data_IF_774018955714
#
_entry.id   IF_774018955714
#
_cell.length_a   1.000
_cell.length_b   1.000
_cell.length_c   1.000
_cell.angle_alpha   90.00
_cell.angle_beta   90.00
_cell.angle_gamma   90.00
#
_symmetry.space_group_name_H-M   'P 1'
#
loop_
_entity.id
_entity.type
_entity.pdbx_description
1 polymer ?
#
# COMPACT_ATOMS: atom_id res chain seq x y z
N UNK A 1 15.19 21.10 8.04
CA UNK A 1 13.97 20.55 7.81
C UNK A 1 13.71 19.46 8.00
N UNK A 2 13.01 18.68 8.32
CA UNK A 2 13.09 17.24 8.46
C UNK A 2 11.44 16.87 7.51
N UNK A 3 11.43 15.71 6.74
CA UNK A 3 10.56 15.73 5.38
C UNK A 3 9.24 14.99 6.66
N UNK A 4 8.15 15.60 6.25
CA UNK A 4 7.02 14.75 6.46
C UNK A 4 6.65 13.27 5.89
N UNK A 5 6.10 12.30 6.86
CA UNK A 5 5.58 10.97 6.21
C UNK A 5 5.05 11.21 4.64
N UNK A 6 4.25 12.41 4.58
CA UNK A 6 3.92 12.42 3.44
C UNK A 6 4.28 13.03 2.25
N UNK A 7 5.27 13.70 2.42
CA UNK A 7 6.27 13.89 1.52
C UNK A 7 6.94 12.79 1.11
N UNK A 8 7.82 12.23 2.19
CA UNK A 8 8.45 11.14 1.75
C UNK A 8 7.56 9.77 0.96
N UNK A 9 6.51 9.33 1.44
CA UNK A 9 5.03 9.02 0.08
C UNK A 9 5.26 9.25 -1.15
N UNK A 10 5.49 10.77 -1.03
CA UNK A 10 5.20 11.02 -2.53
C UNK A 10 6.07 11.00 -3.13
N UNK A 11 7.21 11.08 -2.77
CA UNK A 11 8.38 11.39 -3.38
C UNK A 11 8.76 9.26 -3.69
N UNK A 12 8.68 8.37 -2.88
CA UNK A 12 8.29 7.14 -2.82
C UNK A 12 7.39 6.40 -4.22
N UNK A 13 6.70 7.63 -4.91
CA UNK A 13 5.74 7.33 -5.76
C UNK A 13 5.85 7.58 -6.78
N UNK A 14 6.75 8.63 -6.99
CA UNK A 14 7.56 9.28 -8.41
C UNK A 14 8.05 8.30 -8.96
N UNK A 15 8.94 7.27 -8.26
CA UNK A 15 9.91 6.77 -8.54
C UNK A 15 9.01 5.26 -8.98
N UNK A 16 7.99 5.13 -8.79
CA UNK A 16 7.15 4.02 -9.30
C UNK A 16 7.02 3.16 -10.71
N UNK A 17 7.53 4.39 -12.05
CA UNK A 17 8.06 3.91 -13.70
C UNK A 17 9.52 3.26 -13.28
N UNK A 18 10.18 3.92 -12.51
CA UNK A 18 11.66 3.78 -12.80
C UNK A 18 11.89 2.33 -11.65
N UNK A 19 11.43 2.07 -10.88
CA UNK A 19 10.75 0.61 -9.86
C UNK A 19 10.60 -0.23 -10.76
N UNK A 20 9.70 0.00 -11.79
CA UNK A 20 9.07 -1.26 -12.43
C UNK A 20 9.83 -1.46 -13.79
N UNK A 21 10.36 -0.48 -13.91
CA UNK A 21 11.76 -1.08 -14.96
C UNK A 21 12.90 -2.09 -15.01
N UNK A 22 13.36 -1.25 -13.71
CA UNK A 22 14.61 -2.45 -12.67
C UNK A 22 13.69 -3.54 -12.58
N UNK A 23 12.76 -3.77 -12.13
CA UNK A 23 11.99 -5.13 -11.99
C UNK A 23 12.32 -5.86 -13.37
N UNK A 24 11.86 -5.21 -14.24
CA UNK A 24 11.91 -5.83 -16.08
C UNK A 24 13.22 -6.39 -16.12
N UNK A 25 14.02 -5.63 -16.14
CA UNK A 25 15.38 -5.94 -16.45
C UNK A 25 15.88 -6.95 -15.40
N UNK A 26 15.65 -6.87 -14.08
CA UNK A 26 16.65 -8.47 -13.45
C UNK A 26 15.51 -9.20 -13.95
N UNK A 27 14.11 -9.51 -13.96
CA UNK A 27 13.49 -10.37 -14.56
C UNK A 27 14.22 -10.95 -16.10
N UNK A 28 14.64 -10.06 -16.48
CA UNK A 28 15.16 -10.64 -18.17
C UNK A 28 16.87 -11.13 -18.29
N UNK A 29 17.49 -10.37 -16.87
CA UNK A 29 19.04 -10.68 -16.85
C UNK A 29 19.01 -12.10 -16.43
N UNK A 30 20.29 -12.55 -17.56
CA UNK A 30 20.59 -13.90 -17.62
C UNK A 30 21.57 -13.97 -16.20
N UNK A 31 22.27 -13.08 -15.65
CA UNK A 31 22.98 -13.04 -14.61
C UNK A 31 22.49 -12.98 -13.65
N UNK A 32 21.17 -12.81 -13.47
CA UNK A 32 20.33 -12.60 -12.20
C UNK A 32 19.97 -14.11 -11.29
N UNK A 33 19.87 -14.55 -10.42
CA UNK A 33 19.98 -15.57 -9.88
C UNK A 33 18.25 -15.83 -10.09
N UNK A 34 18.14 -17.36 -10.46
CA UNK A 34 16.94 -17.77 -11.24
C UNK A 34 15.39 -16.86 -9.43
N UNK A 35 15.74 -17.24 -8.45
CA UNK A 35 15.21 -16.65 -7.69
C UNK A 35 15.02 -14.94 -7.70
N UNK A 36 15.63 -14.31 -7.91
CA UNK A 36 15.89 -13.11 -7.77
C UNK A 36 14.57 -12.36 -9.18
N UNK A 37 14.77 -13.13 -10.46
CA UNK A 37 14.15 -13.23 -11.59
C UNK A 37 12.42 -13.53 -11.59
N UNK A 38 12.50 -14.37 -10.59
CA UNK A 38 10.83 -15.00 -10.03
C UNK A 38 10.44 -14.08 -8.62
N UNK A 39 11.21 -13.69 -8.17
CA UNK A 39 11.19 -12.13 -7.42
C UNK A 39 10.27 -10.73 -8.01
N UNK A 40 11.19 -10.91 -9.13
CA UNK A 40 10.97 -9.60 -9.85
C UNK A 40 9.68 -9.65 -10.79
N UNK A 41 9.38 -11.15 -11.29
CA UNK A 41 8.31 -11.56 -11.88
C UNK A 41 7.10 -11.42 -11.30
N UNK A 42 6.89 -11.84 -9.88
CA UNK A 42 5.64 -11.83 -8.91
C UNK A 42 5.53 -10.29 -8.50
N UNK A 43 6.81 -9.56 -8.33
CA UNK A 43 6.06 -8.22 -8.25
C UNK A 43 5.75 -7.36 -9.07
N UNK A 44 5.97 -8.04 -10.07
CA UNK A 44 5.10 -6.92 -11.74
C UNK A 44 3.67 -7.56 -11.66
N UNK A 45 3.61 -9.25 -11.76
CA UNK A 45 1.91 -9.44 -12.10
C UNK A 45 1.33 -9.23 -10.34
N UNK A 46 1.87 -8.96 -9.10
CA UNK A 46 0.94 -8.46 -8.20
C UNK A 46 0.35 -7.44 -7.57
N UNK A 47 1.33 -6.46 -8.77
CA UNK A 47 1.11 -5.15 -8.85
C UNK A 47 0.42 -4.67 -10.30
N UNK A 48 -0.17 -5.71 -11.06
CA UNK A 48 -0.94 -5.72 -12.21
C UNK A 48 -2.16 -6.04 -12.29
N UNK A 49 -2.19 -7.49 -11.37
CA UNK A 49 -3.65 -8.40 -11.60
C UNK A 49 -4.06 -8.24 -9.51
N UNK A 50 -3.09 -7.81 -8.47
CA UNK A 50 -3.51 -8.18 -7.34
C UNK A 50 -2.74 -9.32 -6.68
N UNK A 51 -2.84 -9.39 -5.36
CA UNK A 51 -2.84 -10.50 -4.93
C UNK A 51 -3.59 -12.04 -4.91
N UNK A 52 -3.19 -12.51 -5.07
CA UNK A 52 -4.21 -14.37 -4.59
C UNK A 52 -4.88 -13.94 -3.63
N UNK A 53 -6.33 -14.39 -4.02
CA UNK A 53 -7.46 -14.03 -2.54
C UNK A 53 -6.80 -14.80 -1.74
N UNK A 54 -6.40 -14.66 0.03
CA UNK A 54 -6.13 -15.01 1.08
C UNK A 54 -7.18 -15.43 1.29
N UNK A 55 -7.46 -17.01 1.78
CA UNK A 55 -8.05 -17.96 2.34
C UNK A 55 -7.92 -17.31 3.89
N UNK A 56 -9.05 -16.55 4.19
CA UNK A 56 -9.34 -16.57 5.61
C UNK A 56 -8.96 -17.65 6.47
N UNK A 57 -8.82 -18.48 7.01
CA UNK A 57 -9.24 -19.64 7.98
C UNK A 57 -9.64 -19.04 9.37
N UNK A 58 -10.48 -19.11 10.10
CA UNK A 58 -11.28 -18.91 10.60
C UNK A 58 -10.67 -20.10 12.08
N UNK A 59 -10.33 -19.25 13.23
CA UNK A 59 -9.60 -20.19 14.33
C UNK A 59 -10.84 -20.63 15.53
N UNK A 60 -12.00 -20.61 14.66
CA UNK A 60 -13.43 -20.67 15.58
C UNK A 60 -14.50 -20.94 14.26
N UNK A 61 -15.28 -22.17 14.50
CA UNK A 61 -16.59 -23.04 13.15
C UNK A 61 -17.32 -22.24 13.13
N UNK A 62 -16.84 -20.69 12.96
CA UNK A 62 -18.25 -19.42 12.19
C UNK A 62 -18.21 -19.10 10.99
N UNK A 63 -18.74 -18.71 10.52
CA UNK A 63 -18.61 -17.77 9.72
C UNK A 63 -17.91 -16.78 9.59
N UNK A 64 -16.86 -16.33 8.79
CA UNK A 64 -15.94 -14.82 8.70
C UNK A 64 -16.93 -13.60 8.78
N UNK A 65 -17.09 -12.85 9.85
CA UNK A 65 -17.79 -11.29 9.82
C UNK A 65 -17.00 -10.47 9.76
N UNK A 66 -16.91 -10.33 7.99
CA UNK A 66 -15.91 -9.37 7.87
C UNK A 66 -16.34 -7.96 7.95
N UNK A 67 -16.01 -7.31 9.05
CA UNK A 67 -16.94 -6.11 9.33
C UNK A 67 -15.42 -4.58 8.74
N UNK A 68 -16.37 -4.54 8.02
CA UNK A 68 -15.86 -3.13 7.56
C UNK A 68 -16.26 -2.05 8.22
N UNK A 69 -16.19 -1.16 9.17
CA UNK A 69 -16.66 -0.27 9.74
C UNK A 69 -15.92 0.98 9.49
N UNK A 70 -16.80 1.68 8.61
CA UNK A 70 -16.64 2.91 8.34
C UNK A 70 -16.89 4.19 8.89
N UNK A 71 -15.97 4.80 9.76
CA UNK A 71 -16.90 6.29 10.30
C UNK A 71 -16.06 7.18 10.15
N UNK A 72 -17.61 8.20 9.35
CA UNK A 72 -16.91 9.75 9.16
C UNK A 72 -17.79 10.87 10.27
N UNK A 73 -16.88 10.98 11.06
CA UNK A 73 -17.74 12.21 11.96
C UNK A 73 -17.27 13.46 11.43
N UNK A 74 -18.23 14.03 11.03
CA UNK A 74 -18.54 15.84 11.52
C UNK A 74 -18.02 16.81 12.05
N UNK A 75 -17.25 16.85 12.34
CA UNK A 75 -16.98 17.89 13.51
C UNK A 75 -17.45 19.39 13.48
N UNK A 76 -17.97 20.59 13.54
CA UNK A 76 -18.35 22.01 14.04
C UNK A 76 -16.75 22.31 14.67
N UNK A 77 -16.28 23.41 13.68
CA UNK A 77 -15.21 24.04 14.27
C UNK A 77 -15.50 24.80 15.69
N UNK A 78 -14.83 24.77 16.92
CA UNK A 78 -15.04 25.43 17.93
C UNK A 78 -14.75 27.23 17.71
N UNK A 79 -15.70 28.04 17.17
CA UNK A 79 -15.50 29.50 17.00
C UNK A 79 -14.54 29.89 18.39
N UNK A 80 -13.50 30.48 18.39
CA UNK A 80 -12.82 30.73 19.56
C UNK A 80 -12.98 32.13 19.94
N UNK A 81 -14.20 32.82 19.30
CA UNK A 81 -14.31 34.23 19.67
C UNK A 81 -15.46 34.70 20.46
N UNK A 82 -16.14 33.70 21.23
CA UNK A 82 -17.12 33.51 22.31
C UNK A 82 -16.41 34.25 23.37
N UNK A 83 -15.39 35.21 23.77
CA UNK A 83 -14.94 35.63 25.11
C UNK A 83 -15.64 37.40 24.92
N UNK A 84 -16.17 38.37 25.53
CA UNK A 84 -16.14 39.34 25.76
C UNK A 84 -17.98 40.10 25.21
N UNK A 85 -18.71 39.71 26.37
CA UNK A 85 -19.43 40.59 26.56
C UNK A 85 -19.52 40.64 28.18
#
# INVERSE_FOLDING_TARGET
MTKTITEIRSIARSHTRTAINVLVGIMRSKDATAAARVSAANAILDRGWGKAAQSLENSDDGPLELIHKIERTIVYPENSDSKGL
#
